data_IF_914896908445
#
_entry.id   IF_914896908445
#
_cell.length_a   1.000
_cell.length_b   1.000
_cell.length_c   1.000
_cell.angle_alpha   90.00
_cell.angle_beta   90.00
_cell.angle_gamma   90.00
#
_symmetry.space_group_name_H-M   'P 1'
#
loop_
_entity.id
_entity.type
_entity.pdbx_description
1 polymer ?
#
# COMPACT_ATOMS: atom_id res chain seq x y z
N UNK A 1 19.62 2.58 -6.57
CA UNK A 1 18.43 1.75 -7.52
C UNK A 1 16.90 2.59 -7.35
N UNK A 2 16.76 3.12 -8.71
CA UNK A 2 15.36 3.96 -8.68
C UNK A 2 13.72 2.67 -8.86
N UNK A 3 13.28 2.88 -7.71
CA UNK A 3 11.97 1.61 -7.54
C UNK A 3 11.15 1.73 -9.07
N UNK A 4 10.80 1.06 -10.01
CA UNK A 4 10.22 0.89 -11.03
C UNK A 4 9.04 1.61 -11.20
N UNK A 5 8.99 3.11 -11.87
CA UNK A 5 8.01 3.72 -11.86
C UNK A 5 8.25 5.44 -11.68
N UNK A 6 9.51 5.32 -11.08
CA UNK A 6 9.89 7.04 -11.37
C UNK A 6 9.51 7.61 -10.18
N UNK A 7 10.22 8.25 -9.20
CA UNK A 7 10.20 9.13 -7.92
C UNK A 7 9.92 8.60 -6.91
N UNK A 8 10.68 7.48 -6.63
CA UNK A 8 11.31 6.81 -5.36
C UNK A 8 12.83 6.52 -5.13
N UNK A 9 13.18 6.33 -3.96
CA UNK A 9 14.58 5.74 -3.86
C UNK A 9 14.24 4.79 -2.33
N UNK A 10 14.86 3.91 -2.70
CA UNK A 10 15.32 2.91 -0.96
C UNK A 10 15.92 3.78 -0.39
N UNK A 11 15.64 3.48 0.72
CA UNK A 11 15.99 4.06 2.04
C UNK A 11 17.23 3.51 2.63
N UNK A 12 18.50 4.06 2.16
CA UNK A 12 19.58 3.78 2.77
C UNK A 12 19.42 3.08 4.22
N UNK A 13 19.20 3.58 5.48
CA UNK A 13 18.82 3.32 6.74
C UNK A 13 18.09 1.69 6.70
N UNK A 14 17.12 1.89 5.50
CA UNK A 14 16.57 0.74 5.52
C UNK A 14 17.12 -0.86 5.44
N UNK A 15 18.47 -0.47 4.41
CA UNK A 15 19.03 -1.55 3.44
C UNK A 15 20.20 -2.53 4.53
N UNK A 16 20.55 -0.97 5.86
CA UNK A 16 21.70 -2.10 6.62
C UNK A 16 20.73 -2.67 7.74
N UNK A 17 19.54 -2.96 8.04
CA UNK A 17 19.61 -3.83 9.16
C UNK A 17 19.14 -5.25 8.39
N UNK A 18 20.20 -5.89 9.10
CA UNK A 18 20.23 -7.32 8.92
C UNK A 18 18.87 -8.11 8.14
N UNK A 19 18.66 -8.39 6.81
CA UNK A 19 17.35 -9.22 6.63
C UNK A 19 17.02 -10.42 6.95
N UNK A 20 18.01 -11.20 7.97
CA UNK A 20 18.12 -12.65 8.58
C UNK A 20 17.51 -12.42 9.62
N UNK A 21 18.11 -11.61 10.19
CA UNK A 21 17.42 -11.22 11.64
C UNK A 21 16.02 -10.82 11.98
N UNK A 22 15.96 -9.90 11.06
CA UNK A 22 14.63 -9.18 10.87
C UNK A 22 13.34 -10.34 10.38
N UNK A 23 13.72 -11.30 10.31
CA UNK A 23 12.07 -12.64 9.38
C UNK A 23 12.12 -13.07 10.75
N UNK A 24 13.38 -13.56 11.53
CA UNK A 24 12.97 -14.27 12.23
C UNK A 24 12.24 -13.59 14.00
N UNK A 25 12.67 -12.48 13.86
CA UNK A 25 11.79 -11.52 14.80
C UNK A 25 10.40 -10.71 14.57
N UNK A 26 10.68 -11.02 13.06
CA UNK A 26 8.60 -10.99 12.81
C UNK A 26 7.75 -12.07 12.91
N UNK A 27 8.74 -13.14 12.83
CA UNK A 27 7.99 -14.87 13.15
C UNK A 27 7.88 -14.20 14.53
N UNK A 28 8.41 -13.82 15.51
CA UNK A 28 7.89 -14.07 16.91
C UNK A 28 6.87 -12.53 17.21
N UNK A 29 6.59 -12.16 16.20
CA UNK A 29 5.46 -11.05 16.77
C UNK A 29 4.21 -11.72 16.26
N UNK A 30 4.36 -12.69 15.59
CA UNK A 30 2.98 -13.25 15.47
C UNK A 30 2.46 -14.35 16.12
N UNK A 31 1.55 -14.34 16.31
CA UNK A 31 0.51 -15.51 17.66
C UNK A 31 -0.84 -15.69 16.48
N UNK A 32 -0.34 -17.65 17.23
CA UNK A 32 -1.72 -18.26 16.30
C UNK A 32 -2.85 -18.03 17.22
N UNK A 33 -4.07 -17.63 16.97
CA UNK A 33 -4.95 -17.61 17.69
C UNK A 33 -5.12 -18.73 18.94
N UNK A 34 -5.06 -18.85 19.52
CA UNK A 34 -5.67 -20.23 20.86
C UNK A 34 -6.67 -20.73 20.88
N UNK A 35 -7.63 -19.78 20.63
CA UNK A 35 -9.01 -20.16 19.93
C UNK A 35 -9.75 -20.67 18.72
N UNK A 36 -8.34 -20.28 17.57
CA UNK A 36 -9.20 -20.26 16.11
C UNK A 36 -7.36 -20.59 15.45
N UNK A 37 -7.06 -21.82 14.99
CA UNK A 37 -5.77 -21.97 14.20
C UNK A 37 -5.88 -21.42 13.49
N UNK A 38 -6.61 -21.25 12.39
CA UNK A 38 -6.81 -20.55 11.05
C UNK A 38 -6.53 -19.50 11.28
N UNK A 39 -6.49 -18.49 12.14
CA UNK A 39 -6.24 -17.23 12.23
C UNK A 39 -5.01 -16.55 12.88
N UNK A 40 -4.36 -15.42 12.30
CA UNK A 40 -3.33 -15.00 12.66
C UNK A 40 -3.50 -13.39 13.75
N UNK A 41 -2.73 -13.24 14.58
CA UNK A 41 -3.05 -12.09 15.54
C UNK A 41 -1.95 -11.31 15.67
N UNK A 42 -1.96 -9.95 15.31
CA UNK A 42 -0.98 -8.95 15.64
C UNK A 42 -0.92 -8.37 16.96
N UNK A 43 0.07 -8.64 17.77
CA UNK A 43 0.61 -8.91 19.08
C UNK A 43 0.36 -7.44 19.36
N UNK A 44 0.49 -6.61 18.57
CA UNK A 44 1.04 -4.99 19.09
C UNK A 44 -0.74 -4.48 19.55
N UNK A 45 -1.90 -4.50 18.33
CA UNK A 45 -2.96 -3.87 18.34
C UNK A 45 -4.44 -5.18 18.09
N UNK A 46 -3.79 -6.24 18.57
CA UNK A 46 -4.84 -7.23 18.35
C UNK A 46 -5.75 -7.61 17.00
N UNK A 47 -5.33 -7.05 16.10
CA UNK A 47 -6.23 -7.55 14.55
C UNK A 47 -5.92 -8.96 14.22
N UNK A 48 -7.03 -9.02 13.49
CA UNK A 48 -7.08 -10.85 13.38
C UNK A 48 -6.75 -10.66 11.78
N UNK A 49 -6.01 -11.80 11.35
CA UNK A 49 -5.64 -11.63 9.97
C UNK A 49 -5.93 -13.06 9.33
N UNK A 50 -6.13 -13.66 8.25
CA UNK A 50 -6.79 -14.91 7.93
C UNK A 50 -5.51 -15.28 7.09
N UNK A 51 -4.51 -15.03 6.68
CA UNK A 51 -3.40 -15.32 6.32
C UNK A 51 -2.37 -14.83 6.68
N UNK A 52 -0.92 -15.32 7.48
CA UNK A 52 0.19 -15.20 7.94
C UNK A 52 0.80 -13.66 7.13
N UNK A 53 0.58 -13.69 5.24
CA UNK A 53 1.66 -12.99 5.49
C UNK A 53 0.63 -11.59 5.02
N UNK A 54 -0.44 -11.44 5.21
CA UNK A 54 -1.61 -10.00 5.35
C UNK A 54 -0.99 -9.46 6.87
N UNK A 55 -0.84 -10.18 7.83
CA UNK A 55 -0.34 -10.08 8.73
C UNK A 55 1.42 -9.75 8.91
N UNK A 56 2.18 -10.26 8.15
CA UNK A 56 3.71 -9.64 8.18
C UNK A 56 3.65 -8.66 7.20
N UNK A 57 2.52 -8.58 6.31
CA UNK A 57 2.58 -7.12 5.76
C UNK A 57 2.10 -5.81 6.62
N UNK A 58 0.80 -6.29 7.45
CA UNK A 58 0.62 -5.06 8.56
C UNK A 58 1.50 -5.24 9.31
N UNK A 59 2.53 -5.51 10.02
CA UNK A 59 3.32 -5.64 10.88
C UNK A 59 4.64 -4.49 10.49
N UNK A 60 4.33 -4.12 8.84
CA UNK A 60 5.07 -2.91 8.33
C UNK A 60 4.56 -1.49 9.16
N UNK A 61 3.60 -1.26 9.38
CA UNK A 61 3.06 -0.11 9.88
C UNK A 61 3.38 -0.07 11.22
N UNK A 62 3.39 -1.01 12.34
CA UNK A 62 4.15 -0.58 13.18
C UNK A 62 5.62 -0.53 13.21
N UNK A 63 6.32 -0.63 12.14
CA UNK A 63 7.45 -0.47 11.58
C UNK A 63 7.75 1.28 11.52
N UNK A 64 8.81 1.92 12.76
CA UNK A 64 9.02 3.04 11.89
C UNK A 64 10.11 3.00 10.97
N UNK A 65 10.87 2.33 10.48
CA UNK A 65 11.40 2.25 9.36
C UNK A 65 10.61 2.17 8.29
N UNK A 66 10.77 3.51 7.56
CA UNK A 66 9.93 3.51 6.08
C UNK A 66 10.84 2.60 5.24
N UNK A 67 10.74 1.91 4.15
CA UNK A 67 11.52 1.66 3.24
C UNK A 67 12.02 2.26 2.07
N UNK A 68 10.93 3.25 1.60
CA UNK A 68 10.85 3.62 0.28
C UNK A 68 10.73 5.00 0.53
N UNK A 69 11.74 6.34 0.59
CA UNK A 69 11.91 7.38 0.48
C UNK A 69 11.11 7.87 -1.16
N UNK A 70 10.24 9.84 -0.95
CA UNK A 70 9.62 10.04 -2.05
C UNK A 70 10.70 11.00 -2.07
N UNK A 71 11.05 11.25 -3.75
CA UNK A 71 11.96 12.46 -4.40
C UNK A 71 11.59 13.75 -4.22
N UNK A 72 10.41 13.82 -4.13
CA UNK A 72 9.83 14.96 -4.46
C UNK A 72 10.43 15.72 -3.10
N UNK A 73 9.47 14.96 -2.01
CA UNK A 73 9.32 15.65 -0.62
C UNK A 73 10.03 14.51 0.89
N UNK A 74 10.60 13.94 0.10
CA UNK A 74 11.52 12.67 1.01
C UNK A 74 10.29 12.41 2.16
N UNK A 75 9.31 12.01 1.96
CA UNK A 75 8.47 11.24 2.91
C UNK A 75 8.42 10.02 3.00
N UNK A 76 8.81 8.98 3.98
CA UNK A 76 8.74 7.61 3.99
C UNK A 76 7.58 7.04 3.72
N UNK A 77 7.87 5.35 2.73
CA UNK A 77 6.54 4.95 2.99
C UNK A 77 6.80 3.15 2.83
N UNK A 78 5.95 2.58 3.35
CA UNK A 78 6.22 1.21 3.84
C UNK A 78 6.19 0.14 2.75
N UNK A 79 5.63 0.76 1.49
CA UNK A 79 5.43 0.21 0.22
C UNK A 79 5.90 0.80 -1.32
N UNK A 80 6.02 0.12 -2.06
CA UNK A 80 6.10 1.30 -3.49
C UNK A 80 5.35 1.47 -4.14
N UNK A 81 3.58 0.36 -3.95
CA UNK A 81 2.62 0.87 -4.27
C UNK A 81 2.27 2.20 -3.54
N UNK A 82 2.11 2.45 -2.10
CA UNK A 82 2.26 3.88 -1.92
C UNK A 82 2.79 4.37 -2.20
N UNK A 83 3.97 4.64 -2.19
CA UNK A 83 5.11 5.19 -2.80
C UNK A 83 3.99 6.29 -4.02
N UNK A 84 4.35 5.37 -5.52
CA UNK A 84 3.49 5.51 -6.49
C UNK A 84 2.28 6.21 -6.12
N UNK A 85 1.37 5.91 -5.50
CA UNK A 85 -0.23 6.64 -4.96
C UNK A 85 0.44 7.74 -4.78
N UNK A 86 1.20 8.16 -3.73
CA UNK A 86 2.24 9.34 -3.60
C UNK A 86 2.22 10.42 -4.30
N UNK A 87 2.61 9.81 -5.38
CA UNK A 87 3.79 10.82 -6.11
C UNK A 87 2.81 11.13 -7.21
N UNK A 88 1.85 10.49 -7.14
CA UNK A 88 0.44 11.35 -8.02
C UNK A 88 0.03 12.76 -7.60
N UNK A 89 0.38 12.87 -6.15
CA UNK A 89 0.05 14.30 -5.92
C UNK A 89 0.98 15.22 -6.06
N UNK A 90 2.11 15.08 -6.57
CA UNK A 90 3.41 16.18 -7.09
C UNK A 90 3.11 16.29 -8.58
N UNK A 91 3.27 14.68 -9.31
CA UNK A 91 2.83 15.15 -10.63
C UNK A 91 1.57 15.00 -11.25
N UNK A 92 0.48 15.41 -10.59
CA UNK A 92 -1.03 15.72 -10.66
C UNK A 92 -1.61 14.99 -11.61
N UNK A 93 -1.36 13.55 -11.90
CA UNK A 93 -1.31 12.12 -12.43
C UNK A 93 -2.34 11.98 -12.10
N UNK A 94 -3.68 11.99 -12.56
CA UNK A 94 -5.13 11.17 -12.60
C UNK A 94 -5.75 9.87 -13.24
N UNK A 95 -5.26 8.62 -13.03
CA UNK A 95 -5.40 7.66 -13.83
C UNK A 95 -6.98 7.37 -14.01
N UNK A 96 -7.81 7.59 -13.18
CA UNK A 96 -8.94 7.08 -12.79
C UNK A 96 -10.15 8.54 -13.10
N UNK A 97 -10.48 8.01 -14.48
CA UNK A 97 -11.33 8.98 -15.33
C UNK A 97 -12.61 8.70 -15.23
N UNK A 98 -13.83 9.36 -14.95
CA UNK A 98 -14.98 9.21 -14.85
C UNK A 98 -15.56 8.91 -16.50
N UNK A 99 -16.89 7.56 -16.80
CA UNK A 99 -17.14 7.77 -17.81
C UNK A 99 -18.47 8.24 -17.77
N UNK A 100 -19.29 8.66 -17.06
CA UNK A 100 -20.00 9.43 -17.07
C UNK A 100 -19.71 11.21 -17.37
N UNK A 101 -18.75 11.63 -16.78
CA UNK A 101 -18.15 13.21 -16.63
C UNK A 101 -16.64 13.20 -17.46
N UNK A 102 -16.42 14.32 -17.38
CA UNK A 102 -14.55 14.63 -17.86
C UNK A 102 -13.89 14.70 -16.05
N UNK A 103 -14.15 14.22 -15.30
CA UNK A 103 -13.60 14.55 -14.18
C UNK A 103 -13.04 12.99 -14.09
N UNK A 104 -11.07 13.46 -13.46
CA UNK A 104 -10.78 12.79 -13.09
C UNK A 104 -10.09 12.32 -11.55
N UNK A 105 -9.90 11.11 -11.19
CA UNK A 105 -9.05 10.91 -9.67
C UNK A 105 -7.93 10.59 -9.79
N UNK A 106 -7.26 10.90 -9.05
CA UNK A 106 -5.69 9.65 -8.59
C UNK A 106 -5.99 8.43 -7.77
N UNK A 107 -7.16 7.89 -7.37
CA UNK A 107 -6.86 6.98 -6.88
C UNK A 107 -8.94 6.85 -7.21
N UNK A 108 -8.62 5.36 -7.06
CA UNK A 108 -10.10 4.00 -7.92
C UNK A 108 -10.82 4.47 -6.80
N UNK A 109 -11.32 4.30 -5.43
CA UNK A 109 -11.99 4.84 -4.18
C UNK A 109 -12.80 6.67 -4.44
N UNK A 110 -11.95 7.03 -4.64
CA UNK A 110 -12.19 8.53 -5.14
C UNK A 110 -13.14 8.46 -6.45
N UNK A 111 -12.95 7.46 -7.49
CA UNK A 111 -14.06 8.00 -8.16
C UNK A 111 -15.17 7.11 -7.86
N UNK A 112 -15.47 5.82 -7.62
CA UNK A 112 -16.14 5.01 -6.90
C UNK A 112 -16.89 6.03 -5.97
N UNK A 113 -17.08 6.41 -5.11
CA UNK A 113 -17.33 7.33 -4.58
C UNK A 113 -18.35 8.25 -5.06
N UNK A 114 -17.44 9.38 -6.07
CA UNK A 114 -17.89 10.38 -6.81
C UNK A 114 -19.26 9.83 -7.68
N UNK A 115 -18.51 8.96 -8.18
CA UNK A 115 -20.09 8.17 -9.54
C UNK A 115 -21.38 7.84 -8.65
N UNK A 116 -20.63 7.22 -7.38
CA UNK A 116 -21.89 7.02 -6.46
C UNK A 116 -22.76 7.96 -5.67
N UNK A 117 -22.17 8.93 -5.38
CA UNK A 117 -22.65 10.08 -4.81
C UNK A 117 -23.22 11.46 -5.84
N UNK A 118 -22.68 11.48 -7.40
CA UNK A 118 -23.04 12.36 -8.38
C UNK A 118 -24.13 11.88 -9.41
N UNK A 119 -23.84 10.19 -9.78
CA UNK A 119 -24.01 9.85 -10.76
C UNK A 119 -25.53 8.43 -10.40
N UNK A 120 -25.19 8.40 -9.13
CA UNK A 120 -26.25 7.18 -8.28
C UNK A 120 -25.84 5.88 -9.41
N UNK A 121 -24.67 5.43 -9.44
CA UNK A 121 -24.24 4.16 -9.58
C UNK A 121 -22.61 3.73 -9.58
N UNK A 122 -22.66 2.73 -9.15
CA UNK A 122 -21.55 1.98 -8.82
C UNK A 122 -20.67 2.34 -10.51
N UNK A 123 -19.64 2.49 -9.80
CA UNK A 123 -18.51 3.07 -11.67
C UNK A 123 -17.86 1.25 -11.44
N UNK A 124 -18.20 1.14 -12.92
CA UNK A 124 -17.35 -0.05 -13.77
C UNK A 124 -16.07 0.35 -14.26
N UNK A 125 -15.12 -0.26 -13.61
CA UNK A 125 -14.06 0.02 -13.69
C UNK A 125 -13.21 -1.16 -14.93
N UNK A 126 -13.44 -0.67 -16.20
CA UNK A 126 -12.92 -1.69 -17.15
C UNK A 126 -11.65 -1.77 -16.91
N UNK A 127 -11.00 -2.70 -16.57
CA UNK A 127 -9.53 -2.93 -16.82
C UNK A 127 -9.22 -3.33 -18.33
N UNK A 128 -8.63 -2.22 -18.35
CA UNK A 128 -7.65 -1.64 -19.84
C UNK A 128 -6.94 -2.47 -19.56
N UNK A 129 -6.78 -3.34 -20.41
CA UNK A 129 -5.28 -4.60 -21.05
C UNK A 129 -4.17 -3.64 -20.94
N UNK A 130 -3.04 -3.85 -20.32
CA UNK A 130 -1.73 -3.24 -20.89
C UNK A 130 -1.17 -3.47 -21.62
N UNK A 131 -1.74 -3.33 -22.80
CA UNK A 131 -1.33 -3.38 -24.50
C UNK A 131 0.21 -3.37 -23.83
N UNK A 132 0.90 -4.11 -24.44
CA UNK A 132 2.29 -4.07 -24.81
C UNK A 132 3.27 -3.75 -24.38
#
# INVERSE_FOLDING_TARGET
>A
EFINGGHGVKNPLATEANARQREEEKNKQVLVSEDDPTKFVCRICSKNFTLQRLLNRHMKCHSDVKRYLCTFCGKGFNDTFDLKRHTRTHTGVRPYKCNLCEKSFTQRCSLESHCLKVHGVQHTYAYKERRT
#
